data_IF_987688097305
#
_entry.id   IF_987688097305
#
_cell.length_a   1.000
_cell.length_b   1.000
_cell.length_c   1.000
_cell.angle_alpha   90.00
_cell.angle_beta   90.00
_cell.angle_gamma   90.00
#
_symmetry.space_group_name_H-M   'P 1'
#
loop_
_entity.id
_entity.type
_entity.pdbx_description
1 polymer ?
#
# COMPACT_ATOMS: atom_id res chain seq x y z
N UNK A 1 1.07 8.45 -16.87
CA UNK A 1 1.73 9.12 -15.84
C UNK A 1 1.06 8.78 -14.09
N UNK A 2 -0.13 8.59 -13.94
CA UNK A 2 -0.27 8.73 -12.78
C UNK A 2 0.43 7.24 -11.94
N UNK A 3 0.32 6.06 -12.45
CA UNK A 3 0.87 5.06 -11.64
C UNK A 3 2.16 5.08 -11.10
N UNK A 4 3.26 5.31 -12.46
CA UNK A 4 4.83 5.95 -12.36
C UNK A 4 4.62 7.03 -10.91
N UNK A 5 3.87 8.22 -10.92
CA UNK A 5 3.45 8.90 -9.87
C UNK A 5 3.34 8.13 -8.61
N UNK A 6 2.46 7.23 -8.65
CA UNK A 6 2.72 6.53 -7.28
C UNK A 6 3.95 5.81 -6.85
N UNK A 7 4.09 5.04 -7.87
CA UNK A 7 5.10 3.97 -7.44
C UNK A 7 6.05 5.09 -6.84
N UNK A 8 6.70 5.87 -7.23
CA UNK A 8 7.91 6.80 -7.03
C UNK A 8 7.23 7.41 -5.77
N UNK A 9 6.62 7.70 -5.55
CA UNK A 9 6.17 8.20 -4.40
C UNK A 9 5.78 7.61 -2.94
N UNK A 10 5.41 5.89 -3.48
CA UNK A 10 5.83 4.93 -2.52
C UNK A 10 7.17 4.72 -2.01
N UNK A 11 7.63 4.54 -3.22
CA UNK A 11 9.52 4.29 -3.31
C UNK A 11 10.46 5.50 -2.75
N UNK A 12 9.99 7.08 -2.71
CA UNK A 12 10.63 7.86 -2.36
C UNK A 12 10.25 7.88 -0.65
N UNK A 13 8.94 8.10 -0.26
CA UNK A 13 8.71 7.38 1.43
C UNK A 13 8.87 6.24 2.00
N UNK A 14 9.22 5.55 1.55
CA UNK A 14 9.29 3.92 1.87
C UNK A 14 7.93 3.53 2.70
N UNK A 15 7.10 4.13 2.16
CA UNK A 15 5.72 3.96 2.81
C UNK A 15 4.61 4.21 1.84
N UNK A 16 3.83 3.03 1.66
CA UNK A 16 2.90 2.88 0.97
C UNK A 16 1.24 3.58 1.82
N UNK A 17 1.16 3.04 2.98
CA UNK A 17 0.34 4.03 3.70
C UNK A 17 0.45 5.31 3.86
N UNK A 18 1.56 5.96 3.88
CA UNK A 18 1.76 7.21 3.57
C UNK A 18 1.22 7.99 2.70
N UNK A 19 1.93 7.33 1.63
CA UNK A 19 1.58 7.62 -0.15
C UNK A 19 0.03 7.64 -0.78
N UNK A 20 -1.02 5.99 0.26
CA UNK A 20 -2.18 5.98 -0.07
C UNK A 20 -2.80 7.14 0.55
N UNK A 21 -2.88 7.30 1.71
CA UNK A 21 -3.27 8.24 2.80
C UNK A 21 -3.26 10.16 2.08
N UNK A 22 -1.69 10.44 1.98
CA UNK A 22 -1.35 11.11 0.98
C UNK A 22 -2.32 11.67 -0.29
N UNK A 23 -2.17 10.43 -1.54
CA UNK A 23 -3.46 10.59 -2.47
C UNK A 23 -4.90 10.77 -1.77
N UNK A 24 -5.39 10.29 -0.53
CA UNK A 24 -6.59 10.15 -0.44
C UNK A 24 -7.04 11.34 -0.17
N UNK A 25 -6.05 12.21 0.57
CA UNK A 25 -6.09 13.76 1.39
C UNK A 25 -6.09 14.15 0.64
N UNK A 26 -5.69 14.67 -0.71
CA UNK A 26 -5.29 15.58 -1.76
C UNK A 26 -7.22 15.14 -2.57
N UNK A 27 -7.17 14.04 -2.68
CA UNK A 27 -8.86 14.07 -3.09
C UNK A 27 -9.68 14.49 -2.54
N UNK A 28 -9.94 14.31 -1.06
CA UNK A 28 -10.16 14.96 -0.18
C UNK A 28 -10.17 16.24 0.29
N UNK A 29 -9.69 17.00 -0.21
CA UNK A 29 -9.38 18.44 -0.54
C UNK A 29 -9.64 18.98 -1.87
N UNK A 30 -9.72 18.07 -2.93
CA UNK A 30 -10.19 18.64 -4.21
C UNK A 30 -9.11 18.55 -4.85
N UNK A 31 -7.84 19.16 -4.59
CA UNK A 31 -6.86 19.18 -5.37
C UNK A 31 -6.48 17.64 -6.14
N UNK A 32 -6.96 16.73 -5.98
CA UNK A 32 -6.44 15.79 -7.36
C UNK A 32 -8.18 14.87 -7.57
N UNK A 33 -8.05 15.12 -8.80
CA UNK A 33 -9.19 14.26 -9.43
C UNK A 33 -9.45 12.74 -9.11
N UNK A 34 -10.34 12.06 -9.27
CA UNK A 34 -10.48 10.49 -9.06
C UNK A 34 -9.86 9.64 -10.39
N UNK A 35 -9.89 10.27 -10.90
CA UNK A 35 -9.16 9.19 -12.34
C UNK A 35 -7.77 9.45 -12.19
N UNK A 36 -6.94 10.39 -12.15
CA UNK A 36 -5.59 10.54 -12.00
C UNK A 36 -5.32 9.66 -10.52
N UNK A 37 -5.91 9.98 -9.03
CA UNK A 37 -5.62 9.36 -8.17
C UNK A 37 -5.69 7.87 -8.54
N UNK A 38 -6.73 7.27 -9.15
CA UNK A 38 -6.93 5.85 -9.13
C UNK A 38 -5.43 4.76 -9.34
N UNK A 39 -4.99 5.17 -10.51
CA UNK A 39 -3.35 4.66 -11.01
C UNK A 39 -2.46 5.06 -10.00
N UNK A 40 -2.47 6.22 -9.30
CA UNK A 40 -1.56 6.40 -8.28
C UNK A 40 -1.69 5.80 -7.46
N UNK A 41 -3.11 5.05 -6.66
CA UNK A 41 -3.00 4.35 -5.88
C UNK A 41 -2.55 2.81 -6.35
N UNK A 42 -2.69 2.24 -7.02
CA UNK A 42 -2.38 0.82 -7.75
C UNK A 42 -0.49 1.25 -7.84
N UNK A 43 -0.68 2.60 -8.56
CA UNK A 43 0.81 2.54 -8.24
C UNK A 43 1.72 2.46 -7.18
N UNK A 44 1.02 3.38 -6.11
CA UNK A 44 1.67 3.06 -4.49
C UNK A 44 1.82 1.65 -4.23
N UNK A 45 0.83 0.64 -4.42
CA UNK A 45 0.78 -0.85 -4.06
C UNK A 45 1.80 -1.52 -4.29
N UNK A 46 2.16 -1.06 -5.71
CA UNK A 46 3.06 -1.73 -6.40
C UNK A 46 4.64 -1.21 -5.22
N UNK A 47 4.46 -0.05 -5.53
CA UNK A 47 5.70 0.73 -4.84
C UNK A 47 5.87 0.10 -3.29
N UNK A 48 4.92 -0.36 -2.84
CA UNK A 48 5.13 -1.18 -1.88
C UNK A 48 6.33 -2.27 -1.13
N UNK A 49 6.85 -3.06 -2.30
CA UNK A 49 7.45 -4.38 -2.23
C UNK A 49 8.88 -3.71 -2.28
N UNK A 50 9.10 -2.66 -2.71
CA UNK A 50 10.97 -1.91 -2.41
C UNK A 50 11.18 -2.58 -1.08
N UNK A 51 10.64 -2.55 0.24
CA UNK A 51 11.30 -2.71 1.56
C UNK A 51 11.47 -3.81 1.67
N UNK A 52 10.10 -4.79 0.86
CA UNK A 52 10.57 -6.22 1.12
C UNK A 52 11.58 -6.67 0.29
N UNK A 53 11.90 -5.92 -1.12
CA UNK A 53 13.10 -6.53 -1.72
C UNK A 53 14.70 -6.58 -1.12
N UNK A 54 14.49 -4.73 -0.33
CA UNK A 54 15.64 -4.38 0.51
C UNK A 54 15.98 -5.02 1.44
N UNK A 55 14.95 -5.57 2.47
CA UNK A 55 15.12 -6.61 2.90
C UNK A 55 15.48 -7.90 2.72
N UNK A 56 15.41 -8.22 1.80
CA UNK A 56 15.88 -9.58 1.54
C UNK A 56 17.47 -9.79 0.85
N UNK A 57 18.11 -8.52 0.38
CA UNK A 57 19.32 -8.19 0.37
C UNK A 57 20.28 -8.35 1.85
N UNK A 58 19.42 -8.15 3.02
CA UNK A 58 20.64 -8.64 4.28
C UNK A 58 20.77 -10.47 4.20
N UNK A 59 20.36 -10.91 3.02
CA UNK A 59 20.54 -12.54 3.48
C UNK A 59 21.72 -12.43 2.05
N UNK A 60 21.94 -11.40 0.91
CA UNK A 60 22.91 -11.42 -0.09
C UNK A 60 23.98 -12.29 0.32
N UNK A 61 25.00 -11.97 1.41
CA UNK A 61 25.90 -13.77 1.42
C UNK A 61 26.18 -14.86 1.37
N UNK A 62 24.59 -15.47 1.65
CA UNK A 62 24.03 -16.86 1.92
C UNK A 62 23.14 -17.15 1.05
N UNK A 63 23.84 -17.44 -0.52
CA UNK A 63 22.96 -17.56 -1.81
C UNK A 63 21.37 -18.60 -1.35
N UNK A 64 21.83 -19.76 -0.55
CA UNK A 64 20.61 -19.96 -0.26
C UNK A 64 19.71 -19.29 0.75
N UNK A 65 19.96 -19.16 1.40
CA UNK A 65 18.99 -17.87 2.53
C UNK A 65 18.23 -16.67 1.55
N UNK A 66 19.40 -15.78 0.45
CA UNK A 66 19.15 -15.13 -0.24
C UNK A 66 18.30 -15.39 -1.23
N UNK A 67 18.11 -16.48 -2.01
CA UNK A 67 17.15 -17.38 -2.79
C UNK A 67 15.45 -16.88 -2.42
N UNK A 68 15.33 -17.99 -1.10
CA UNK A 68 14.45 -17.79 -0.44
C UNK A 68 13.71 -17.08 -0.42
N UNK A 69 14.63 -15.76 0.55
CA UNK A 69 14.31 -14.12 1.17
C UNK A 69 13.38 -13.38 -0.09
N UNK A 70 14.55 -13.53 -1.13
CA UNK A 70 13.95 -12.97 -2.36
C UNK A 70 12.78 -13.59 -2.96
N UNK A 71 12.46 -14.68 -3.25
CA UNK A 71 11.27 -14.76 -3.66
C UNK A 71 10.19 -14.71 -2.89
N UNK A 72 10.30 -14.51 -1.43
CA UNK A 72 9.29 -13.90 -0.80
C UNK A 72 9.73 -12.49 -0.86
N UNK A 73 9.76 -12.04 -1.11
CA UNK A 73 9.84 -10.25 -1.20
C UNK A 73 9.05 -9.97 -3.02
N UNK A 74 9.69 -10.61 -3.78
CA UNK A 74 8.83 -11.07 -5.03
C UNK A 74 7.76 -11.54 -5.46
N UNK A 75 7.20 -12.07 -4.99
CA UNK A 75 6.26 -13.13 -4.96
C UNK A 75 4.75 -12.26 -4.54
N UNK A 76 4.68 -10.95 -4.12
CA UNK A 76 3.85 -10.20 -3.44
C UNK A 76 4.17 -8.96 -5.10
N UNK A 77 5.20 -8.55 -4.88
CA UNK A 77 5.58 -8.18 -6.25
C UNK A 77 4.95 -8.13 -7.53
N UNK A 78 5.31 -9.81 -7.89
CA UNK A 78 4.46 -9.82 -9.35
C UNK A 78 3.35 -10.03 -9.10
N UNK A 79 2.65 -10.47 -7.91
CA UNK A 79 1.19 -10.41 -7.90
C UNK A 79 0.51 -9.67 -7.68
N UNK A 80 1.24 -8.13 -7.51
CA UNK A 80 0.33 -6.71 -7.64
C UNK A 80 0.66 -6.20 -9.31
N UNK A 81 2.15 -6.60 -9.74
CA UNK A 81 1.81 -6.07 -11.10
C UNK A 81 1.40 -6.85 -12.09
N UNK A 82 1.15 -7.88 -11.84
CA UNK A 82 0.17 -9.15 -12.61
C UNK A 82 -1.46 -8.62 -12.08
N UNK A 83 -2.02 -7.87 -11.06
CA UNK A 83 -3.25 -7.17 -10.85
C UNK A 83 -3.55 -5.98 -11.47
N UNK A 84 -2.10 -5.41 -11.44
CA UNK A 84 -2.31 -4.02 -12.30
C UNK A 84 -2.19 -4.04 -13.56
N UNK A 85 -1.97 -5.06 -14.25
CA UNK A 85 -1.62 -5.39 -15.71
C UNK A 85 -2.94 -5.73 -16.29
N UNK A 86 -3.70 -6.10 -15.14
CA UNK A 86 -4.84 -6.84 -15.35
C UNK A 86 -5.99 -5.86 -15.00
N UNK A 87 -6.31 -5.09 -14.41
CA UNK A 87 -7.44 -4.22 -13.72
C UNK A 87 -6.94 -3.04 -14.26
N UNK A 88 -6.04 -2.19 -14.36
CA UNK A 88 -5.46 -0.99 -14.67
C UNK A 88 -6.24 -0.66 -16.28
N UNK A 89 -5.99 -1.39 -16.96
CA UNK A 89 -6.18 -0.92 -18.22
C UNK A 89 -8.37 -1.62 -18.05
N UNK A 90 -8.64 -2.15 -17.52
CA UNK A 90 -9.98 -2.31 -17.77
C UNK A 90 -10.73 -1.46 -16.73
N UNK A 91 -10.17 -0.92 -16.06
CA UNK A 91 -10.62 0.27 -14.75
C UNK A 91 -10.31 1.70 -15.91
N UNK A 92 -9.13 1.91 -16.41
CA UNK A 92 -9.03 3.04 -17.26
C UNK A 92 -10.26 3.29 -18.19
N UNK A 93 -10.90 1.85 -19.22
CA UNK A 93 -11.75 1.52 -20.56
C UNK A 93 -13.03 1.49 -19.92
N UNK A 94 -14.01 1.24 -18.54
CA UNK A 94 -14.74 1.14 -18.07
C UNK A 94 -14.87 1.63 -16.45
N UNK A 95 -14.11 2.10 -15.66
CA UNK A 95 -14.34 2.77 -14.63
C UNK A 95 -14.75 1.56 -13.66
N UNK A 96 -14.86 0.42 -13.38
CA UNK A 96 -15.59 -0.79 -13.01
C UNK A 96 -15.35 -0.45 -11.52
N UNK A 97 -14.10 -0.73 -11.14
CA UNK A 97 -13.96 -0.33 -9.91
C UNK A 97 -14.27 0.95 -9.21
N UNK A 98 -14.02 2.16 -9.75
CA UNK A 98 -14.66 3.41 -9.57
C UNK A 98 -15.85 3.53 -9.41
N UNK A 99 -16.89 2.94 -10.15
CA UNK A 99 -18.65 2.96 -10.19
C UNK A 99 -18.17 1.59 -9.08
N UNK A 100 -18.31 0.63 -8.77
CA UNK A 100 -18.55 -0.62 -7.67
C UNK A 100 -18.15 0.37 -5.80
N UNK A 101 -16.64 1.46 -6.11
CA UNK A 101 -16.35 1.98 -5.16
C UNK A 101 -17.35 3.32 -4.87
N UNK A 102 -17.89 4.08 -5.92
CA UNK A 102 -18.82 4.86 -5.56
C UNK A 102 -20.47 4.63 -4.94
N UNK A 103 -20.65 3.31 -5.87
CA UNK A 103 -22.03 2.79 -4.74
C UNK A 103 -21.60 2.27 -4.08
N UNK A 104 -20.73 1.69 -3.38
CA UNK A 104 -20.57 1.46 -1.57
C UNK A 104 -20.29 2.58 -0.95
N UNK A 105 -19.23 3.74 -1.59
CA UNK A 105 -19.56 5.03 -0.43
C UNK A 105 -20.92 5.34 -0.67
N UNK A 106 -21.66 5.48 -1.37
CA UNK A 106 -23.00 5.72 -1.08
C UNK A 106 -23.92 5.37 -0.49
N UNK A 107 -24.00 3.92 0.01
CA UNK A 107 -24.33 2.91 0.93
C UNK A 107 -23.83 3.08 2.45
N UNK A 108 -22.08 3.77 2.83
CA UNK A 108 -21.82 3.84 3.43
C UNK A 108 -21.62 5.05 4.40
N UNK A 109 -21.66 6.46 3.58
CA UNK A 109 -21.99 7.73 3.76
C UNK A 109 -23.09 8.49 3.58
N UNK A 110 -23.98 7.65 3.77
CA UNK A 110 -25.43 8.21 3.69
C UNK A 110 -25.34 9.37 2.67
N UNK A 111 -24.53 9.13 1.60
CA UNK A 111 -24.69 10.37 0.48
C UNK A 111 -26.07 10.31 -0.64
N UNK A 112 -26.88 9.27 -0.09
CA UNK A 112 -28.24 9.54 -0.91
C UNK A 112 -28.78 10.03 -0.10
N UNK A 113 -29.09 11.25 0.73
CA UNK A 113 -29.82 11.97 1.55
C UNK A 113 -29.74 13.44 2.13
N UNK A 114 -29.16 14.10 0.99
CA UNK A 114 -28.86 15.52 0.38
C UNK A 114 -28.13 16.42 1.32
N UNK A 115 -27.67 15.99 2.54
CA UNK A 115 -26.74 16.75 3.66
C UNK A 115 -25.02 16.19 3.42
N UNK A 116 -24.15 17.53 3.47
CA UNK A 116 -23.11 17.24 3.86
C UNK A 116 -22.94 16.10 4.78
N UNK A 117 -22.10 14.89 4.10
CA UNK A 117 -21.40 14.32 5.17
C UNK A 117 -20.40 15.29 6.25
N UNK A 118 -20.73 15.24 6.98
CA UNK A 118 -19.45 15.98 8.03
C UNK A 118 -18.47 14.82 8.53
N UNK A 119 -17.48 15.29 8.34
CA UNK A 119 -16.28 14.02 8.61
C UNK A 119 -16.00 14.29 10.50
N UNK A 120 -16.54 12.84 11.10
CA UNK A 120 -16.22 12.91 12.38
C UNK A 120 -15.53 13.61 13.18
N UNK A 121 -14.04 12.76 12.31
CA UNK A 121 -12.20 13.21 12.45
C UNK A 121 -12.46 14.63 12.12
N UNK A 122 -13.17 15.70 11.29
CA UNK A 122 -12.99 16.40 10.77
C UNK A 122 -13.45 17.47 12.10
N UNK A 123 -14.52 17.35 12.82
CA UNK A 123 -15.02 18.30 13.98
C UNK A 123 -14.34 17.88 14.70
N UNK A 124 -13.72 16.70 15.24
CA UNK A 124 -12.45 17.23 16.79
C UNK A 124 -11.55 17.37 16.23
N UNK A 125 -10.86 17.67 15.06
CA UNK A 125 -9.49 18.41 14.48
C UNK A 125 -9.42 19.61 14.05
N UNK A 126 -10.75 20.33 14.18
CA UNK A 126 -11.04 21.43 13.64
C UNK A 126 -10.55 22.44 14.57
N UNK A 127 -10.60 22.29 15.54
CA UNK A 127 -10.54 23.75 16.39
C UNK A 127 -8.54 23.78 16.63
N UNK A 128 -8.28 22.63 16.81
CA UNK A 128 -6.58 22.36 17.00
C UNK A 128 -5.66 23.16 15.73
N UNK A 129 -6.97 22.73 14.64
CA UNK A 129 -6.52 23.66 13.10
C UNK A 129 -6.20 24.89 12.60
N UNK A 130 -7.74 25.68 13.23
CA UNK A 130 -8.20 26.55 13.44
C UNK A 130 -7.19 27.63 14.24
N UNK A 131 -6.91 26.72 15.08
CA UNK A 131 -5.60 27.47 16.30
C UNK A 131 -4.56 28.03 15.37
N UNK A 132 -3.74 26.84 14.37
CA UNK A 132 -2.86 26.56 13.49
C UNK A 132 -2.72 27.49 12.43
N UNK A 133 -3.89 27.92 11.82
CA UNK A 133 -4.58 28.75 10.68
C UNK A 133 -4.12 30.34 11.30
N UNK A 134 -4.77 30.43 12.77
CA UNK A 134 -4.81 31.66 12.93
C UNK A 134 -3.09 32.49 13.51
N UNK A 135 -2.73 31.16 13.95
CA UNK A 135 -1.31 31.84 13.85
C UNK A 135 -0.34 31.96 12.61
N UNK A 136 -0.39 31.49 11.49
CA UNK A 136 0.28 31.62 10.09
C UNK A 136 -0.40 32.51 9.09
N UNK A 137 -1.90 32.89 9.55
CA UNK A 137 -2.58 34.29 9.26
C UNK A 137 -1.63 35.52 9.12
N UNK A 138 -1.38 35.58 10.40
CA UNK A 138 -0.65 36.96 10.85
C UNK A 138 0.55 37.22 10.25
N UNK A 139 1.51 36.53 9.95
CA UNK A 139 2.61 36.49 9.10
C UNK A 139 2.44 36.27 7.51
N UNK A 140 1.60 35.75 6.86
CA UNK A 140 1.81 35.39 6.13
C UNK A 140 0.01 36.22 5.13
N UNK A 141 0.46 37.19 4.06
CA UNK A 141 -0.80 37.73 3.59
C UNK A 141 -1.26 37.23 2.05
N UNK A 142 -0.70 36.61 2.01
CA UNK A 142 -0.76 35.79 0.36
C UNK A 142 -1.60 34.43 1.13
N UNK A 143 -3.16 34.30 0.42
CA UNK A 143 -3.96 33.27 0.27
C UNK A 143 -3.38 32.23 0.07
N UNK A 144 -2.40 32.34 -1.60
CA UNK A 144 -1.98 31.23 -2.25
C UNK A 144 -0.65 30.44 -1.59
N UNK A 145 0.19 30.97 -0.69
CA UNK A 145 1.19 31.34 0.55
C UNK A 145 0.54 30.61 1.72
N UNK A 146 -0.23 30.86 2.18
CA UNK A 146 -0.72 30.25 3.46
C UNK A 146 -1.23 28.77 3.20
N UNK A 147 -1.91 28.63 1.96
CA UNK A 147 -2.78 27.72 1.15
C UNK A 147 -1.60 26.36 1.32
N UNK A 148 -0.47 27.11 0.61
CA UNK A 148 0.56 25.86 0.27
C UNK A 148 1.75 25.51 1.78
N UNK A 149 1.93 26.77 2.37
CA UNK A 149 2.25 26.30 3.96
C UNK A 149 1.51 25.46 4.72
N UNK A 150 0.02 25.61 4.95
CA UNK A 150 -1.01 24.87 5.58
C UNK A 150 -1.02 23.40 5.00
N UNK A 151 -0.69 23.08 3.73
CA UNK A 151 -0.43 21.88 2.77
C UNK A 151 0.65 21.48 3.45
N UNK A 152 1.81 22.14 3.55
CA UNK A 152 3.42 21.61 3.41
C UNK A 152 3.17 21.00 4.89
N UNK A 153 2.61 21.70 6.63
CA UNK A 153 2.13 21.46 7.71
C UNK A 153 1.63 20.15 7.72
N UNK A 154 0.37 20.40 6.87
CA UNK A 154 -0.82 19.23 7.04
C UNK A 154 0.31 17.52 6.43
N UNK A 155 0.59 17.67 5.07
CA UNK A 155 1.16 16.57 4.73
C UNK A 155 2.56 16.33 6.12
N UNK A 156 2.99 17.00 6.57
CA UNK A 156 4.41 16.84 7.36
C UNK A 156 3.68 16.25 8.53
N UNK A 157 2.64 16.74 9.38
CA UNK A 157 1.90 15.47 10.30
C UNK A 157 1.41 14.50 9.85
N UNK A 158 0.67 14.07 8.55
CA UNK A 158 0.91 12.89 8.37
C UNK A 158 2.04 11.95 8.14
N UNK A 159 2.57 12.65 7.45
CA UNK A 159 4.09 11.72 7.75
C UNK A 159 4.30 11.44 8.97
N UNK A 160 4.52 12.23 10.06
CA UNK A 160 5.24 12.42 10.95
C UNK A 160 4.28 11.25 12.19
N UNK A 161 3.13 11.55 12.08
CA UNK A 161 1.97 10.72 12.64
C UNK A 161 1.99 9.48 12.16
N UNK A 162 2.10 8.80 11.00
CA UNK A 162 1.97 7.58 10.48
C UNK A 162 3.64 7.25 10.94
N UNK A 163 4.80 7.80 10.40
CA UNK A 163 6.34 7.16 11.33
C UNK A 163 5.88 6.73 12.19
N UNK A 164 5.34 7.51 13.22
CA UNK A 164 5.33 7.66 15.08
C UNK A 164 4.41 6.24 15.24
N UNK A 165 3.23 6.02 14.24
CA UNK A 165 2.69 5.00 14.64
C UNK A 165 3.69 3.90 14.51
N UNK A 166 3.72 3.45 13.49
CA UNK A 166 5.00 2.44 12.20
C UNK A 166 6.00 2.16 13.64
N UNK A 167 6.56 3.05 14.52
CA UNK A 167 7.50 2.45 15.13
C UNK A 167 7.11 2.04 16.15
N UNK A 168 5.74 2.90 17.49
CA UNK A 168 5.55 2.12 18.36
C UNK A 168 4.74 0.67 17.68
N UNK A 169 4.17 0.84 16.95
CA UNK A 169 2.87 -0.67 16.95
C UNK A 169 4.35 -1.53 16.87
N UNK A 170 5.52 -1.52 15.78
CA UNK A 170 6.42 -2.59 15.90
C UNK A 170 7.09 -2.74 16.97
N UNK A 171 7.17 -2.08 18.27
CA UNK A 171 7.36 -2.83 19.64
C UNK A 171 6.26 -3.56 21.00
N UNK A 172 5.42 -2.63 20.02
CA UNK A 172 4.03 -3.55 21.14
C UNK A 172 3.16 -4.94 20.70
N UNK A 173 3.48 -5.28 18.93
CA UNK A 173 3.46 -5.88 18.36
C UNK A 173 4.34 -7.30 17.78
N UNK A 174 5.12 -7.36 18.41
CA UNK A 174 6.41 -7.63 18.06
C UNK A 174 6.23 -9.54 18.30
N UNK A 175 5.97 -9.51 19.54
CA UNK A 175 5.88 -10.76 20.22
C UNK A 175 4.11 -11.26 19.71
N UNK A 176 2.91 -10.97 19.29
CA UNK A 176 1.57 -11.30 18.84
C UNK A 176 1.82 -11.94 17.46
N UNK A 177 2.95 -10.86 16.64
CA UNK A 177 3.51 -11.09 15.66
C UNK A 177 3.73 -12.73 15.15
N UNK A 178 4.73 -13.28 16.24
CA UNK A 178 5.70 -14.46 15.73
C UNK A 178 4.37 -15.45 16.60
N UNK A 179 3.99 -15.33 17.81
CA UNK A 179 2.32 -16.02 17.73
C UNK A 179 1.77 -16.04 17.09
N UNK A 180 1.39 -15.54 15.99
CA UNK A 180 0.24 -15.19 15.15
C UNK A 180 0.96 -16.26 14.05
N UNK A 181 2.23 -15.69 13.48
CA UNK A 181 2.83 -16.71 12.10
C UNK A 181 2.97 -18.18 13.06
N UNK A 182 3.09 -18.32 14.04
CA UNK A 182 3.41 -19.96 14.24
C UNK A 182 1.97 -20.44 14.03
N UNK A 183 0.66 -19.94 14.55
CA UNK A 183 -0.59 -20.31 14.35
C UNK A 183 -0.75 -20.65 12.93
N UNK A 184 -0.55 -20.21 11.69
CA UNK A 184 -0.47 -19.94 10.38
C UNK A 184 0.32 -20.95 10.22
N UNK A 185 1.33 -21.36 10.70
CA UNK A 185 1.99 -21.92 9.96
C UNK A 185 1.44 -23.42 10.65
N UNK A 186 1.19 -23.76 11.78
CA UNK A 186 0.34 -24.82 12.77
C UNK A 186 -1.00 -25.46 11.60
N UNK A 187 -0.97 -24.73 11.60
CA UNK A 187 -2.97 -24.37 10.85
C UNK A 187 -3.27 -25.24 9.46
N UNK A 188 -1.96 -24.46 8.35
CA UNK A 188 -1.75 -25.21 7.22
C UNK A 188 -2.55 -24.65 6.14
N UNK A 189 -4.02 -23.66 6.63
CA UNK A 189 -4.49 -22.90 5.61
C UNK A 189 -4.48 -22.02 5.03
N UNK A 190 -4.54 -21.86 3.39
CA UNK A 190 -4.02 -20.43 3.46
C UNK A 190 -5.10 -19.46 3.44
N UNK A 191 -6.36 -19.41 3.77
CA UNK A 191 -7.34 -18.43 4.06
C UNK A 191 -6.91 -17.76 5.64
N UNK A 192 -6.45 -18.69 6.47
CA UNK A 192 -6.40 -18.48 7.77
C UNK A 192 -4.80 -17.79 8.23
N UNK A 193 -3.75 -18.11 7.08
CA UNK A 193 -2.82 -17.22 6.91
C UNK A 193 -3.43 -15.88 6.22
N UNK A 194 -4.24 -15.84 5.44
CA UNK A 194 -4.43 -14.59 4.61
C UNK A 194 -5.15 -13.74 5.84
N UNK A 195 -6.10 -14.12 6.45
CA UNK A 195 -7.07 -13.33 7.39
C UNK A 195 -5.71 -13.03 8.76
N UNK A 196 -4.83 -13.88 9.27
CA UNK A 196 -3.70 -13.57 10.20
C UNK A 196 -2.99 -12.46 9.51
N UNK A 197 -2.40 -12.32 8.09
CA UNK A 197 -1.72 -11.47 7.59
C UNK A 197 -2.52 -9.71 7.66
N UNK A 198 -4.01 -10.25 6.96
CA UNK A 198 -5.03 -8.94 7.39
C UNK A 198 -4.80 -8.86 8.61
N UNK A 199 -5.80 -9.18 9.33
CA UNK A 199 -5.58 -8.79 11.02
C UNK A 199 -3.89 -7.88 11.73
N UNK A 200 -3.40 -8.56 11.91
CA UNK A 200 -2.00 -8.07 12.02
C UNK A 200 -1.72 -6.71 11.27
N UNK A 201 -1.92 -6.57 9.72
CA UNK A 201 -1.63 -5.41 9.03
C UNK A 201 -2.52 -4.36 9.70
N UNK A 202 -3.64 -4.64 9.71
CA UNK A 202 -4.69 -3.89 10.35
C UNK A 202 -4.14 -3.25 11.94
N UNK A 203 -3.67 -4.27 12.70
CA UNK A 203 -3.58 -3.91 14.08
C UNK A 203 -2.38 -2.91 13.79
N UNK A 204 -1.10 -3.27 13.36
CA UNK A 204 0.45 -3.09 13.23
C UNK A 204 0.17 -1.56 12.45
N UNK A 205 -0.48 -1.39 11.37
CA UNK A 205 -0.83 -0.26 10.60
C UNK A 205 0.44 -0.37 9.48
N UNK A 206 0.95 -1.07 9.06
CA UNK A 206 1.74 -1.69 8.59
C UNK A 206 2.99 -2.60 7.86
N UNK A 207 1.98 -3.08 6.64
CA UNK A 207 2.83 -4.56 5.83
C UNK A 207 3.79 -4.83 5.76
N UNK A 208 4.87 -3.98 5.68
CA UNK A 208 6.29 -4.11 5.58
C UNK A 208 7.12 -4.55 7.09
N UNK A 209 5.91 -4.68 8.30
CA UNK A 209 6.16 -4.71 9.65
C UNK A 209 5.63 -6.55 9.43
N UNK A 210 5.19 -6.82 9.16
CA UNK A 210 4.45 -8.67 8.44
C UNK A 210 5.24 -8.85 7.90
N UNK A 211 5.71 -8.36 6.48
CA UNK A 211 6.80 -9.10 5.65
C UNK A 211 8.39 -9.23 6.13
N UNK A 212 8.80 -8.02 7.20
CA UNK A 212 10.12 -8.10 7.57
C UNK A 212 10.30 -9.14 8.58
N UNK A 213 9.13 -10.09 8.96
CA UNK A 213 9.02 -11.39 9.90
C UNK A 213 8.97 -12.46 9.09
N UNK A 214 8.20 -12.17 8.01
CA UNK A 214 8.04 -13.16 6.97
C UNK A 214 9.40 -13.61 6.26
N UNK A 215 9.85 -12.73 5.72
CA UNK A 215 11.00 -12.87 4.60
C UNK A 215 12.66 -13.42 5.38
N UNK A 216 12.40 -13.46 6.62
CA UNK A 216 13.62 -14.07 7.74
C UNK A 216 13.33 -15.58 7.49
N UNK A 217 11.48 -15.73 7.87
CA UNK A 217 11.46 -17.10 8.49
C UNK A 217 11.27 -17.79 6.99
N UNK A 218 11.02 -17.75 6.07
CA UNK A 218 11.52 -18.00 4.76
C UNK A 218 12.61 -18.15 4.21
N UNK A 219 13.69 -17.38 4.60
CA UNK A 219 14.91 -17.31 4.30
C UNK A 219 15.18 -19.02 5.39
N UNK A 220 15.21 -18.56 6.28
CA UNK A 220 16.08 -19.59 7.19
C UNK A 220 15.05 -21.08 7.10
N UNK A 221 14.25 -21.22 6.03
CA UNK A 221 13.28 -22.45 5.99
C UNK A 221 12.46 -23.25 6.86
N UNK A 222 12.04 -21.99 7.87
CA UNK A 222 10.81 -22.50 8.46
C UNK A 222 9.64 -22.27 8.47
N UNK A 223 9.16 -21.26 7.26
CA UNK A 223 8.50 -21.16 6.61
C UNK A 223 8.21 -21.30 4.73
N UNK A 224 7.67 -22.01 4.44
CA UNK A 224 7.50 -22.23 2.91
C UNK A 224 7.23 -21.10 2.15
N UNK A 225 7.95 -20.67 1.44
CA UNK A 225 7.19 -19.85 0.45
C UNK A 225 5.43 -20.17 -0.10
N UNK A 226 5.12 -20.73 -0.30
CA UNK A 226 4.10 -20.66 -0.65
C UNK A 226 2.70 -20.70 0.56
N UNK A 227 3.31 -20.79 1.98
CA UNK A 227 2.44 -20.68 2.98
C UNK A 227 2.18 -19.04 3.13
N UNK A 228 3.99 -18.27 2.87
CA UNK A 228 3.80 -16.93 3.22
C UNK A 228 3.17 -16.28 2.67
N UNK A 229 2.96 -16.65 0.82
CA UNK A 229 2.15 -15.85 -0.20
C UNK A 229 0.74 -15.70 0.68
N UNK A 230 -0.23 -16.14 0.90
CA UNK A 230 -1.70 -16.12 1.34
C UNK A 230 -1.30 -14.72 2.35
N UNK A 231 -0.81 -15.27 3.71
CA UNK A 231 0.44 -14.00 4.75
C UNK A 231 0.47 -12.33 3.81
N UNK A 232 0.95 -12.74 2.94
CA UNK A 232 1.35 -11.62 2.12
C UNK A 232 0.09 -10.94 1.42
N UNK A 233 -0.12 -11.73 0.95
CA UNK A 233 -1.59 -11.34 0.22
C UNK A 233 -2.89 -10.40 1.46
N UNK A 234 -2.92 -11.00 2.45
CA UNK A 234 -3.52 -10.47 3.85
C UNK A 234 -3.09 -9.04 4.06
N UNK A 235 -1.53 -9.34 4.20
CA UNK A 235 -1.33 -7.80 4.71
C UNK A 235 -1.44 -6.47 3.61
N UNK A 236 -1.36 -7.09 2.53
CA UNK A 236 -1.25 -6.38 1.50
C UNK A 236 -3.56 -5.51 1.48
N UNK A 237 -4.03 -6.19 1.71
CA UNK A 237 -5.63 -6.49 2.30
C UNK A 237 -5.60 -4.91 3.49
N UNK A 238 -4.93 -5.65 4.20
CA UNK A 238 -4.57 -4.81 5.64
C UNK A 238 -4.35 -3.40 5.57
N UNK A 239 -3.37 -3.11 4.60
CA UNK A 239 -2.83 -1.87 4.26
C UNK A 239 -4.05 -0.87 3.59
N UNK A 240 -4.79 -1.53 3.05
CA UNK A 240 -6.16 -0.27 2.55
C UNK A 240 -6.63 0.34 3.72
N UNK A 241 -6.96 -0.65 5.31
CA UNK A 241 -7.44 0.30 5.74
C UNK A 241 -6.88 1.88 5.96
N UNK A 242 -5.38 1.84 6.21
CA UNK A 242 -5.19 3.18 6.18
C UNK A 242 -5.88 3.96 5.61
N UNK A 243 -5.48 4.16 3.95
CA UNK A 243 -6.24 4.97 2.95
C UNK A 243 -8.00 4.83 3.78
N UNK A 244 -8.41 4.00 4.10
CA UNK A 244 -10.29 4.56 4.61
C UNK A 244 -10.43 5.21 5.63
N UNK A 245 -9.24 4.99 6.63
CA UNK A 245 -9.18 5.49 7.76
C UNK A 245 -9.24 7.20 7.61
N UNK A 246 -8.02 7.61 6.46
CA UNK A 246 -7.68 9.25 5.49
C UNK A 246 -8.80 9.45 5.39
N UNK A 247 -9.35 8.79 4.38
CA UNK A 247 -10.98 9.26 4.04
C UNK A 247 -12.00 9.72 4.65
N UNK A 248 -11.57 8.95 6.09
CA UNK A 248 -12.55 10.01 6.95
C UNK A 248 -12.41 11.22 8.07
N UNK A 249 -10.76 11.35 7.34
CA UNK A 249 -10.93 13.00 7.74
C UNK A 249 -10.77 13.98 6.60
N UNK A 250 -11.85 13.32 5.99
CA UNK A 250 -11.73 14.40 4.85
C UNK A 250 -13.23 14.62 4.31
N UNK A 251 -14.03 16.07 3.72
CA UNK A 251 -15.54 16.11 3.71
C UNK A 251 -15.78 15.89 2.51
N UNK A 252 -15.17 15.49 1.79
CA UNK A 252 -15.23 15.08 -0.28
C UNK A 252 -15.20 13.62 -0.42
N UNK A 253 -16.84 13.31 -0.75
CA UNK A 253 -17.30 11.70 -1.35
C UNK A 253 -15.67 11.57 -1.88
N UNK A 254 -15.16 12.16 -3.20
CA UNK A 254 -13.80 11.43 -3.98
C UNK A 254 -12.75 10.87 -3.06
N UNK A 255 -12.67 11.66 -1.88
CA UNK A 255 -11.88 10.61 -1.07
C UNK A 255 -11.84 9.08 -0.72
N UNK A 256 -12.92 9.25 0.18
CA UNK A 256 -13.57 7.77 0.37
C UNK A 256 -13.85 7.06 -1.16
N UNK A 257 -14.27 7.38 -2.29
CA UNK A 257 -14.29 6.67 -3.44
C UNK A 257 -12.61 5.92 -3.71
N UNK A 258 -11.41 6.68 -3.70
CA UNK A 258 -10.56 6.42 -4.22
C UNK A 258 -10.07 5.32 -3.28
N UNK A 259 -10.28 5.50 -1.61
CA UNK A 259 -9.75 4.93 -0.31
C UNK A 259 -10.64 3.45 -0.98
N UNK A 260 -11.77 2.93 -1.29
CA UNK A 260 -12.67 2.06 -1.40
C UNK A 260 -12.03 1.34 -2.75
N UNK A 261 -11.74 2.19 -4.19
CA UNK A 261 -11.36 1.70 -4.96
C UNK A 261 -10.39 0.99 -4.80
N UNK A 262 -8.94 1.48 -3.79
CA UNK A 262 -7.65 0.90 -3.19
C UNK A 262 -8.38 -0.96 -2.69
N UNK A 263 -8.95 -0.77 -1.61
CA UNK A 263 -9.54 -2.15 -1.30
C UNK A 263 -10.36 -3.05 -1.89
N UNK A 264 -11.38 -2.68 -2.95
CA UNK A 264 -11.67 -3.09 -4.19
C UNK A 264 -10.44 -4.27 -5.28
N UNK A 265 -9.64 -3.13 -5.20
CA UNK A 265 -8.89 -3.47 -6.42
C UNK A 265 -7.64 -4.81 -6.00
N UNK A 266 -7.31 -4.86 -4.69
CA UNK A 266 -6.76 -5.59 -3.91
C UNK A 266 -7.24 -6.95 -3.74
N UNK A 267 -8.96 -6.71 -3.27
CA UNK A 267 -9.91 -7.64 -2.86
C UNK A 267 -10.33 -8.38 -4.60
N UNK A 268 -10.32 -7.73 -5.61
CA UNK A 268 -10.57 -7.91 -6.74
C UNK A 268 -9.60 -9.10 -7.38
N UNK A 269 -8.15 -8.45 -6.97
CA UNK A 269 -7.05 -9.18 -7.38
C UNK A 269 -6.66 -10.55 -6.43
N UNK A 270 -7.20 -10.41 -5.43
CA UNK A 270 -7.67 -11.81 -4.71
C UNK A 270 -8.36 -12.95 -5.23
N UNK A 271 -9.58 -12.33 -5.85
CA UNK A 271 -10.59 -13.31 -5.77
C UNK A 271 -10.29 -13.80 -7.30
N UNK A 272 -9.63 -12.97 -8.37
CA UNK A 272 -9.27 -13.55 -9.66
C UNK A 272 -8.14 -13.99 -9.72
N UNK A 273 -6.89 -14.55 -8.68
CA UNK A 273 -5.59 -14.72 -8.73
C UNK A 273 -5.71 -16.05 -7.78
N UNK A 274 -5.72 -15.85 -6.73
CA UNK A 274 -6.03 -17.06 -5.72
C UNK A 274 -6.31 -17.96 -5.77
N UNK A 275 -8.41 -17.77 -5.98
CA UNK A 275 -8.97 -19.38 -5.67
C UNK A 275 -8.72 -20.25 -7.13
N UNK A 276 -8.23 -19.63 -8.26
CA UNK A 276 -7.62 -20.84 -9.31
C UNK A 276 -6.51 -20.76 -9.08
N UNK A 277 -5.81 -22.36 -8.79
CA UNK A 277 -4.75 -23.06 -8.85
C UNK A 277 -3.92 -22.77 -10.07
N UNK A 278 -4.24 -22.95 -10.95
CA UNK A 278 -3.18 -22.10 -12.26
C UNK A 278 -2.80 -20.52 -12.14
N UNK A 279 -3.56 -19.69 -11.60
CA UNK A 279 -3.76 -18.51 -11.56
C UNK A 279 -2.31 -17.93 -10.11
N UNK A 280 -2.83 -18.80 -9.52
CA UNK A 280 -2.09 -19.03 -7.80
C UNK A 280 -0.59 -18.82 -7.90
N UNK A 281 -0.46 -19.82 -9.05
CA UNK A 281 0.59 -20.19 -9.26
C UNK A 281 1.98 -19.83 -9.47
N UNK A 282 1.06 -18.36 -10.74
CA UNK A 282 2.17 -17.99 -11.51
C UNK A 282 2.55 -16.66 -10.49
N UNK A 283 2.31 -16.35 -9.58
CA UNK A 283 3.52 -15.07 -9.01
C UNK A 283 4.29 -15.71 -8.66
N UNK A 284 4.09 -17.40 -7.65
CA UNK A 284 4.57 -17.89 -6.90
C UNK A 284 6.03 -18.46 -7.73
N UNK A 285 5.64 -18.80 -8.48
CA UNK A 285 6.44 -19.68 -9.66
C UNK A 285 7.54 -19.05 -10.49
N UNK A 286 7.43 -17.67 -10.59
CA UNK A 286 8.02 -16.24 -11.48
C UNK A 286 8.61 -15.74 -10.08
N UNK A 287 8.52 -15.63 -9.23
CA UNK A 287 9.24 -15.65 -8.00
C UNK A 287 10.10 -16.20 -7.91
N UNK A 288 9.89 -17.87 -7.84
CA UNK A 288 11.16 -18.60 -7.48
C UNK A 288 11.91 -18.80 -9.12
N UNK A 289 11.43 -18.18 -10.32
CA UNK A 289 12.65 -18.21 -11.55
C UNK A 289 13.89 -16.76 -11.61
N UNK A 290 12.80 -15.75 -11.06
CA UNK A 290 14.14 -14.56 -11.04
C UNK A 290 14.61 -14.71 -9.14
N UNK A 291 14.30 -15.32 -8.38
CA UNK A 291 15.12 -15.55 -7.33
C UNK A 291 16.11 -16.45 -7.62
N UNK A 292 16.09 -17.37 -8.36
CA UNK A 292 17.43 -18.53 -8.97
C UNK A 292 18.21 -17.81 -9.71
N UNK A 293 18.18 -16.94 -10.49
CA UNK A 293 19.05 -16.10 -11.56
C UNK A 293 19.44 -14.41 -10.33
N UNK A 294 18.54 -14.40 -9.36
CA UNK A 294 18.96 -13.62 -8.64
C UNK A 294 20.27 -13.97 -7.98
N UNK A 295 20.35 -14.78 -7.22
CA UNK A 295 21.03 -15.84 -6.25
C UNK A 295 22.41 -16.04 -7.00
N UNK A 296 22.73 -16.38 -8.70
CA UNK A 296 23.26 -16.50 -8.94
C UNK A 296 24.42 -15.27 -8.96
N UNK A 297 23.33 -14.15 -9.76
CA UNK A 297 24.00 -12.58 -10.22
C UNK A 297 22.98 -11.47 -9.38
N UNK A 298 23.72 -11.39 -8.16
CA UNK A 298 23.38 -10.53 -7.61
C UNK A 298 23.32 -9.06 -7.61
N UNK A 299 24.01 -8.98 -8.70
CA UNK A 299 24.28 -7.33 -9.24
C UNK A 299 22.72 -6.72 -10.75
N UNK A 300 22.00 -7.90 -11.14
CA UNK A 300 21.00 -7.94 -11.62
C UNK A 300 19.50 -8.00 -10.61
N UNK A 301 19.87 -7.93 -9.59
CA UNK A 301 18.95 -7.13 -8.10
C UNK A 301 18.41 -5.98 -8.33
N UNK A 302 20.23 -5.58 -8.08
CA UNK A 302 20.10 -3.87 -7.93
C UNK A 302 19.37 -3.21 -9.48
N UNK A 303 19.88 -4.09 -10.64
CA UNK A 303 19.27 -3.61 -11.93
C UNK A 303 17.96 -3.72 -12.34
N UNK A 304 17.27 -4.80 -11.55
CA UNK A 304 15.89 -5.30 -11.52
C UNK A 304 15.05 -4.15 -11.00
N UNK A 305 15.74 -3.68 -9.17
CA UNK A 305 14.86 -2.91 -8.02
C UNK A 305 15.06 -1.45 -9.13
N UNK A 306 16.36 -1.32 -9.16
CA UNK A 306 16.30 0.43 -9.84
C UNK A 306 15.45 0.56 -11.76
N UNK A 307 15.39 -0.29 -12.12
CA UNK A 307 14.91 -0.96 -13.09
C UNK A 307 13.35 -0.36 -13.28
N UNK A 308 12.54 -1.66 -12.27
CA UNK A 308 10.99 -1.45 -11.93
C UNK A 308 11.00 -0.25 -11.40
N UNK A 309 11.68 0.19 -10.21
CA UNK A 309 11.23 0.87 -8.96
C UNK A 309 11.62 2.70 -9.74
N UNK A 310 12.27 2.53 -10.09
CA UNK A 310 12.99 4.12 -10.43
C UNK A 310 12.82 4.66 -11.74
N UNK A 311 13.47 3.83 -12.86
CA UNK A 311 13.85 4.09 -14.36
C UNK A 311 12.37 3.76 -15.05
N UNK A 312 11.56 3.23 -15.01
CA UNK A 312 10.65 2.32 -15.01
C UNK A 312 9.34 3.86 -15.04
N UNK A 313 9.29 4.12 -13.99
CA UNK A 313 8.78 5.16 -13.48
C UNK A 313 9.16 6.70 -14.11
N UNK A 314 10.14 6.82 -13.54
CA UNK A 314 10.32 8.32 -14.48
C UNK A 314 10.62 8.33 -15.93
N UNK A 315 10.89 6.95 -16.40
CA UNK A 315 10.45 7.17 -17.72
C UNK A 315 9.51 7.09 -18.50
N UNK A 316 8.49 6.34 -17.20
CA UNK A 316 6.83 6.48 -17.68
C UNK A 316 6.19 7.92 -17.36
N UNK A 317 6.92 8.69 -16.45
CA UNK A 317 6.24 10.04 -15.98
C UNK A 317 6.88 11.10 -17.56
N UNK A 318 8.25 10.83 -17.89
CA UNK A 318 8.43 11.72 -19.00
C UNK A 318 7.60 11.50 -20.26
N UNK A 319 7.99 10.03 -20.75
CA UNK A 319 6.78 9.73 -21.97
C UNK A 319 5.43 9.80 -22.19
N UNK A 320 4.70 9.78 -20.47
CA UNK A 320 3.15 10.06 -20.54
C UNK A 320 2.88 11.24 -19.69
N UNK A 321 4.00 12.23 -20.23
CA UNK A 321 3.35 13.78 -19.26
C UNK A 321 2.28 14.70 -21.03
#
# INVERSE_FOLDING_TARGET
AGLCAGILATVLVQSSSVSTATIVGLVGAGTLNVDAAVPMIMGANIGTTITNTLASLASITRSDEFRRAFAAATQHDLFNIIAVLIFLPLQISTGFLSTAASWLADLIGGYGGGGKPRSPIKEIVREPVERIQGLLDAPIESDRVLGAVLLVIGLSLIFFSLAFITVNMRRLFAEQLERSLNSAVARGSGLVGMAIGTVTTIAVQSSSITTSILIPLVASGVLALRNAFPITLGANVGTTVTALLASLAVDLRAGLVVALTHTLFNLAGIGLIYPFRPLREVPVRLAEKVSRIAAVHPLLVALYVIGIFIVGPVVGIVLLR
#
